data_IF_146038480228
#
_entry.id   IF_146038480228
#
_cell.length_a   1.000
_cell.length_b   1.000
_cell.length_c   1.000
_cell.angle_alpha   90.00
_cell.angle_beta   90.00
_cell.angle_gamma   90.00
#
_symmetry.space_group_name_H-M   'P 1'
#
loop_
_entity.id
_entity.type
_entity.pdbx_description
1 polymer ?
#
# COMPACT_ATOMS: atom_id res chain seq x y z
N UNK A 1 -5.42 -4.67 -18.83
CA UNK A 1 -5.83 -3.56 -17.78
C UNK A 1 -6.75 -2.99 -16.75
N UNK A 2 -5.92 -3.15 -15.56
CA UNK A 2 -7.05 -3.10 -14.53
C UNK A 2 -7.53 -1.69 -14.39
N UNK A 3 -8.99 -2.07 -14.04
CA UNK A 3 -10.17 -0.41 -14.34
C UNK A 3 -9.82 -0.13 -12.92
N UNK A 4 -9.93 1.34 -12.70
CA UNK A 4 -9.86 1.99 -11.28
C UNK A 4 -10.92 1.45 -10.38
N UNK A 5 -11.84 1.60 -10.80
CA UNK A 5 -13.40 1.62 -10.02
C UNK A 5 -13.62 0.20 -9.85
N UNK A 6 -12.59 -0.55 -10.52
CA UNK A 6 -12.49 -2.39 -9.82
C UNK A 6 -11.59 -3.06 -8.99
N UNK A 7 -10.44 -1.97 -8.81
CA UNK A 7 -9.36 -2.31 -8.11
C UNK A 7 -9.65 -1.87 -6.51
N UNK A 8 -9.55 -2.86 -5.87
CA UNK A 8 -9.53 -2.97 -4.55
C UNK A 8 -8.25 -3.15 -3.72
N UNK A 9 -7.94 -1.70 -2.93
CA UNK A 9 -7.11 -0.65 -2.72
C UNK A 9 -6.81 -1.48 -0.71
N UNK A 10 -6.19 -1.22 -0.41
CA UNK A 10 -6.33 -1.35 1.45
C UNK A 10 -5.00 -0.72 1.54
N UNK A 11 -5.55 1.04 2.48
CA UNK A 11 -4.82 1.59 2.66
C UNK A 11 -4.26 1.34 4.16
N UNK A 12 -3.25 1.31 4.32
CA UNK A 12 -2.64 1.19 6.02
C UNK A 12 -1.66 2.35 6.41
N UNK A 13 -2.53 2.59 8.16
CA UNK A 13 -1.66 4.10 8.33
C UNK A 13 -1.85 4.29 9.94
N UNK A 14 -1.31 4.11 10.81
CA UNK A 14 -1.93 4.31 11.91
C UNK A 14 -2.31 5.86 12.49
N UNK A 15 -2.59 6.76 11.50
CA UNK A 15 -3.15 8.04 11.57
C UNK A 15 -4.09 8.36 10.48
N UNK A 16 -5.70 8.36 11.27
CA UNK A 16 -6.80 8.34 10.31
C UNK A 16 -6.26 9.67 9.30
N UNK A 17 -5.53 10.54 9.78
CA UNK A 17 -5.81 11.94 8.88
C UNK A 17 -5.01 11.52 7.88
N UNK A 18 -3.72 10.90 7.71
CA UNK A 18 -3.34 10.71 6.41
C UNK A 18 -3.86 9.65 5.90
N UNK A 19 -4.51 8.46 6.66
CA UNK A 19 -4.99 7.39 5.54
C UNK A 19 -6.31 8.19 5.02
N UNK A 20 -7.48 9.11 5.48
CA UNK A 20 -8.17 9.85 4.45
C UNK A 20 -7.35 10.93 3.29
N UNK A 21 -6.40 11.61 3.85
CA UNK A 21 -6.01 12.30 2.33
C UNK A 21 -5.22 11.14 1.09
N UNK A 22 -4.50 9.95 1.91
CA UNK A 22 -4.20 8.53 0.70
C UNK A 22 -5.89 8.56 -0.01
N UNK A 23 -6.94 8.39 0.44
CA UNK A 23 -8.02 8.02 0.29
C UNK A 23 -8.95 8.71 -1.03
N UNK A 24 -8.42 10.06 -0.47
CA UNK A 24 -9.23 11.56 -1.19
C UNK A 24 -8.15 11.35 -2.67
N UNK A 25 -6.92 10.90 -2.31
CA UNK A 25 -5.72 10.75 -3.96
C UNK A 25 -6.49 9.62 -4.31
N UNK A 26 -6.77 8.34 -3.93
CA UNK A 26 -6.91 7.49 -4.78
C UNK A 26 -8.31 7.41 -5.27
N UNK A 27 -9.11 8.04 -4.79
CA UNK A 27 -10.29 8.63 -5.47
C UNK A 27 -10.45 9.48 -6.88
N UNK A 28 -9.56 10.44 -6.73
CA UNK A 28 -9.34 11.29 -7.59
C UNK A 28 -8.76 10.51 -8.88
N UNK A 29 -8.22 9.28 -8.43
CA UNK A 29 -7.83 8.40 -9.99
C UNK A 29 -8.70 7.87 -10.36
N UNK A 30 -9.83 7.84 -9.51
CA UNK A 30 -11.16 6.79 -10.05
C UNK A 30 -11.56 5.82 -9.61
N UNK A 31 -10.50 4.67 -8.60
CA UNK A 31 -10.68 4.14 -7.06
C UNK A 31 -11.61 4.48 -6.17
N UNK A 32 -12.47 3.39 -6.74
CA UNK A 32 -13.69 3.27 -5.64
C UNK A 32 -13.60 2.68 -4.39
N UNK A 33 -13.03 1.27 -4.60
CA UNK A 33 -13.12 0.20 -3.52
C UNK A 33 -11.64 0.59 -2.62
N UNK A 34 -12.21 1.33 -1.23
CA UNK A 34 -10.60 1.64 -0.60
C UNK A 34 -10.93 0.87 0.51
N UNK A 35 -10.09 0.23 1.31
CA UNK A 35 -10.40 -0.40 2.92
C UNK A 35 -9.00 0.62 3.70
N UNK A 36 -9.62 0.67 4.62
CA UNK A 36 -8.44 1.15 5.46
C UNK A 36 -8.40 0.33 7.21
N UNK A 37 -7.27 0.32 7.23
CA UNK A 37 -6.50 -0.11 8.58
C UNK A 37 -5.56 0.63 9.32
N UNK A 38 -5.68 0.52 10.29
CA UNK A 38 -4.99 1.50 11.22
C UNK A 38 -3.38 1.10 11.65
N UNK A 39 -3.45 -0.22 11.76
CA UNK A 39 -2.04 -1.00 11.75
C UNK A 39 -2.12 -2.11 10.96
N UNK A 40 -0.86 -3.08 11.19
CA UNK A 40 -0.65 -4.05 10.48
C UNK A 40 -1.28 -5.42 10.72
N UNK A 41 -1.47 -5.59 12.25
CA UNK A 41 -2.62 -6.89 12.27
C UNK A 41 -4.23 -6.45 11.72
N UNK A 42 -4.44 -5.46 11.84
CA UNK A 42 -5.77 -5.25 11.40
C UNK A 42 -5.81 -5.86 9.94
N UNK A 43 -4.78 -4.83 9.34
CA UNK A 43 -4.61 -5.24 7.59
C UNK A 43 -4.18 -7.06 7.23
N UNK A 44 -3.85 -7.33 8.31
CA UNK A 44 -3.44 -8.88 8.07
C UNK A 44 -5.19 -9.88 7.89
N UNK A 45 -5.87 -9.56 9.31
CA UNK A 45 -7.03 -9.85 9.01
C UNK A 45 -7.79 -9.50 8.03
N UNK A 46 -8.01 -8.40 7.30
CA UNK A 46 -8.62 -8.02 6.46
C UNK A 46 -8.09 -8.77 5.24
N UNK A 47 -6.70 -8.53 4.94
CA UNK A 47 -6.12 -9.37 3.87
C UNK A 47 -6.76 -10.55 3.65
N UNK A 48 -6.71 -11.25 4.78
CA UNK A 48 -7.11 -12.83 5.04
C UNK A 48 -8.97 -12.83 4.35
N UNK A 49 -9.79 -11.86 4.80
CA UNK A 49 -11.11 -11.85 4.69
C UNK A 49 -11.82 -11.75 3.41
N UNK A 50 -11.08 -11.08 2.66
CA UNK A 50 -11.49 -10.01 1.23
C UNK A 50 -10.53 -10.09 0.54
N UNK A 51 -10.66 -9.87 -0.62
CA UNK A 51 -9.68 -9.68 -1.47
C UNK A 51 -9.54 -8.52 -1.74
N UNK A 52 -8.01 -8.04 -1.80
CA UNK A 52 -7.40 -7.21 -2.01
C UNK A 52 -6.28 -7.02 -3.62
N UNK A 53 -6.56 -6.20 -4.07
CA UNK A 53 -5.52 -6.11 -5.17
C UNK A 53 -3.86 -4.95 -5.12
N UNK A 54 -4.29 -4.50 -4.29
CA UNK A 54 -3.00 -3.41 -3.82
C UNK A 54 -2.43 -3.11 -2.25
N UNK A 55 -1.49 -3.29 -1.59
CA UNK A 55 -2.07 -2.83 -0.06
C UNK A 55 -0.72 -1.27 -0.62
N UNK A 56 -1.18 -0.06 0.24
CA UNK A 56 -0.51 0.83 0.34
C UNK A 56 -0.26 1.13 1.82
N UNK A 57 1.05 0.92 2.33
CA UNK A 57 0.98 0.94 4.24
C UNK A 57 2.11 1.82 4.11
N UNK A 58 2.14 2.90 5.30
CA UNK A 58 3.01 3.83 5.73
C UNK A 58 3.72 2.89 6.40
N UNK A 59 5.56 3.04 6.28
CA UNK A 59 6.26 2.29 6.95
C UNK A 59 6.63 2.35 8.48
N UNK A 60 6.11 3.91 8.58
CA UNK A 60 6.23 4.21 10.32
C UNK A 60 5.05 3.86 11.49
N UNK A 61 4.91 2.56 11.82
CA UNK A 61 3.54 2.22 12.66
C UNK A 61 3.95 1.67 14.09
N UNK A 62 3.25 2.04 14.76
CA UNK A 62 3.43 1.33 16.17
C UNK A 62 3.56 -0.40 16.13
N UNK A 63 3.83 -1.16 17.00
CA UNK A 63 4.10 -2.44 16.85
C UNK A 63 4.65 -3.50 15.60
N UNK A 64 3.79 -3.10 14.28
CA UNK A 64 4.30 -3.74 13.29
C UNK A 64 4.51 -2.69 12.47
N UNK A 65 5.55 -2.45 11.95
CA UNK A 65 6.03 -1.40 10.99
C UNK A 65 5.90 -2.03 9.39
N UNK A 66 6.07 -1.13 8.38
CA UNK A 66 5.22 -1.40 6.75
C UNK A 66 6.19 -2.80 6.29
N UNK A 67 7.49 -2.60 6.62
CA UNK A 67 8.63 -3.73 6.62
C UNK A 67 7.47 -5.36 7.07
N UNK A 68 8.00 -4.91 8.16
CA UNK A 68 7.25 -6.33 9.28
C UNK A 68 5.90 -6.58 8.42
N UNK A 69 4.72 -5.77 7.80
CA UNK A 69 3.40 -5.86 7.61
C UNK A 69 3.89 -6.68 5.92
N UNK A 70 5.43 -5.84 4.95
CA UNK A 70 5.33 -6.49 3.64
C UNK A 70 5.39 -8.02 4.13
N UNK A 71 6.72 -8.41 5.06
CA UNK A 71 7.42 -9.97 5.32
C UNK A 71 6.06 -10.69 5.81
N UNK A 72 5.35 -10.42 6.55
CA UNK A 72 4.06 -10.96 6.97
C UNK A 72 3.46 -11.35 5.52
N UNK A 73 3.10 -10.66 4.68
CA UNK A 73 2.15 -10.70 3.63
C UNK A 73 2.56 -12.19 2.93
N UNK A 74 4.01 -11.49 2.70
CA UNK A 74 5.11 -12.30 1.46
C UNK A 74 5.36 -13.98 2.23
N UNK A 75 5.09 -14.33 3.41
CA UNK A 75 4.82 -15.30 3.80
C UNK A 75 3.70 -16.29 4.15
N UNK A 76 2.48 -15.25 4.03
CA UNK A 76 1.04 -16.20 4.13
C UNK A 76 1.06 -16.64 2.40
N UNK A 77 0.65 -17.75 2.58
CA UNK A 77 0.58 -18.59 0.86
C UNK A 77 -0.44 -18.21 0.40
N UNK A 78 -1.44 -17.62 0.69
CA UNK A 78 -3.00 -17.16 0.08
C UNK A 78 -2.85 -15.58 -0.27
N UNK A 79 -2.33 -14.65 0.59
CA UNK A 79 -1.87 -13.32 0.59
C UNK A 79 -0.62 -12.80 -0.65
N UNK A 80 0.47 -13.80 -0.57
CA UNK A 80 1.74 -13.55 -0.40
C UNK A 80 2.12 -12.83 -2.03
N UNK A 81 1.74 -12.68 -3.00
CA UNK A 81 1.55 -12.19 -4.17
C UNK A 81 1.04 -11.02 -4.49
N UNK A 82 0.18 -10.27 -3.23
CA UNK A 82 -0.55 -8.74 -3.24
C UNK A 82 0.35 -7.70 -3.31
N UNK A 83 0.20 -7.20 -4.52
CA UNK A 83 1.19 -6.04 -5.24
C UNK A 83 1.20 -5.09 -3.82
N UNK A 84 2.41 -4.57 -2.85
CA UNK A 84 2.53 -3.41 -2.21
C UNK A 84 3.44 -2.54 -2.14
N UNK A 85 2.90 -1.72 -2.17
CA UNK A 85 3.69 -0.17 -2.09
C UNK A 85 4.18 0.31 -0.63
N UNK A 86 5.38 0.73 -0.60
CA UNK A 86 5.18 1.26 0.85
C UNK A 86 5.40 2.94 0.67
N UNK A 87 5.01 3.28 1.96
CA UNK A 87 4.79 4.88 1.80
C UNK A 87 5.64 5.37 3.05
N UNK A 88 6.84 5.84 2.67
CA UNK A 88 7.97 6.37 3.74
C UNK A 88 8.09 7.79 3.54
N UNK A 89 8.46 8.79 4.78
CA UNK A 89 8.47 9.71 4.63
C UNK A 89 9.87 10.43 4.68
N UNK A 90 10.82 9.53 4.10
CA UNK A 90 12.13 9.96 3.98
C UNK A 90 12.67 8.65 2.30
N UNK A 91 13.09 9.13 1.47
CA UNK A 91 14.10 8.53 1.16
C UNK A 91 15.22 7.43 1.37
N UNK A 92 15.17 6.91 2.80
CA UNK A 92 16.17 6.31 3.19
C UNK A 92 16.73 5.19 2.44
N UNK A 93 18.09 5.34 2.13
CA UNK A 93 18.45 3.94 1.40
C UNK A 93 18.40 2.52 2.24
N UNK A 94 18.71 2.56 3.57
CA UNK A 94 18.77 1.29 3.96
C UNK A 94 17.15 0.48 4.15
N UNK A 95 16.13 1.44 4.10
CA UNK A 95 14.77 1.63 4.42
C UNK A 95 14.58 0.67 2.93
N UNK A 96 14.94 1.03 2.06
CA UNK A 96 14.69 1.08 0.41
C UNK A 96 15.31 -0.28 0.25
N UNK A 97 16.59 -0.50 0.36
CA UNK A 97 16.95 -1.83 0.78
C UNK A 97 16.32 -3.11 1.69
N UNK A 98 15.90 -3.13 2.55
CA UNK A 98 15.21 -3.74 3.02
C UNK A 98 13.61 -3.75 2.69
N UNK A 99 12.62 -3.16 1.69
CA UNK A 99 12.18 -3.77 1.54
C UNK A 99 12.05 -4.35 0.11
N UNK A 100 12.54 -4.06 -0.78
CA UNK A 100 13.30 -4.26 -1.39
C UNK A 100 13.80 -6.07 -2.11
N UNK A 101 14.38 -5.85 -0.52
CA UNK A 101 14.85 -7.40 0.22
C UNK A 101 13.64 -8.50 0.74
N UNK A 102 12.13 -7.43 1.48
CA UNK A 102 11.17 -8.68 1.39
C UNK A 102 9.93 -8.65 0.21
N UNK A 103 10.47 -7.71 -0.73
CA UNK A 103 9.63 -8.25 -1.98
C UNK A 103 8.41 -6.79 -2.07
N UNK A 104 8.96 -5.73 -1.84
CA UNK A 104 8.23 -4.50 -2.18
C UNK A 104 7.92 -4.45 -3.89
N UNK A 105 6.63 -3.93 -4.57
CA UNK A 105 7.02 -3.92 -5.62
C UNK A 105 7.09 -2.64 -6.00
N UNK A 106 7.07 -1.79 -5.25
CA UNK A 106 7.45 0.00 -5.18
C UNK A 106 7.33 0.60 -4.05
N UNK A 107 8.36 2.01 -4.06
CA UNK A 107 7.77 2.85 -2.65
C UNK A 107 7.05 4.31 -3.11
N UNK A 108 6.74 4.91 -2.16
CA UNK A 108 6.48 6.86 -2.48
C UNK A 108 7.10 7.29 -1.12
N UNK A 109 7.73 8.38 -1.32
CA UNK A 109 7.75 9.05 0.04
C UNK A 109 6.86 10.28 0.07
N UNK A 110 6.59 10.34 1.40
CA UNK A 110 5.58 11.71 1.57
C UNK A 110 6.13 13.12 1.51
N UNK A 111 5.71 13.69 1.14
CA UNK A 111 4.47 14.33 0.40
C UNK A 111 4.36 14.11 -0.81
N UNK A 112 3.45 13.01 -1.28
CA UNK A 112 3.14 13.12 -2.09
C UNK A 112 2.07 13.86 -3.30
N UNK A 113 1.82 13.93 -4.04
CA UNK A 113 0.77 14.31 -5.30
C UNK A 113 -0.02 13.22 -6.04
N UNK A 114 -1.14 13.62 -6.99
CA UNK A 114 -1.76 12.02 -7.41
C UNK A 114 -1.18 11.87 -8.28
N UNK A 115 -0.53 12.91 -9.21
CA UNK A 115 0.60 12.71 -10.22
C UNK A 115 1.28 11.46 -9.88
N UNK A 116 2.25 11.91 -8.86
CA UNK A 116 3.01 10.57 -8.32
C UNK A 116 2.32 9.51 -8.19
N UNK A 117 1.63 9.49 -7.29
CA UNK A 117 0.75 8.32 -7.28
C UNK A 117 0.34 7.38 -8.20
N UNK A 118 -0.21 8.12 -8.84
CA UNK A 118 -0.69 7.51 -10.23
C UNK A 118 0.21 7.01 -11.24
N UNK A 119 1.90 7.51 -11.17
CA UNK A 119 2.67 6.97 -11.33
C UNK A 119 2.97 5.47 -11.21
N UNK A 120 3.77 5.67 -9.57
CA UNK A 120 3.59 4.43 -8.75
C UNK A 120 2.47 3.18 -8.86
N UNK A 121 1.74 3.83 -8.88
CA UNK A 121 0.51 2.40 -9.16
C UNK A 121 0.50 1.86 -10.64
N UNK A 122 0.72 2.66 -11.69
CA UNK A 122 0.90 2.26 -12.87
C UNK A 122 2.21 1.74 -13.23
N UNK A 123 3.27 1.82 -12.49
CA UNK A 123 4.13 0.68 -12.69
C UNK A 123 4.33 -0.53 -12.11
N UNK A 124 3.13 -0.42 -10.60
CA UNK A 124 3.06 -1.71 -10.15
C UNK A 124 2.04 -2.70 -11.26
N UNK A 125 0.80 -2.02 -11.22
CA UNK A 125 -0.25 -2.58 -11.98
C UNK A 125 -0.47 -2.73 -13.51
N UNK A 126 0.24 -1.70 -13.96
CA UNK A 126 0.20 -0.99 -15.36
C UNK A 126 -1.04 -0.09 -15.18
N UNK A 127 -1.28 0.41 -16.77
CA UNK A 127 -1.83 1.62 -16.77
C UNK A 127 -3.25 1.35 -16.26
N UNK A 128 -3.98 2.01 -15.64
CA UNK A 128 -5.24 1.89 -14.76
C UNK A 128 -6.33 3.10 -15.52
N UNK A 129 -7.54 2.38 -15.89
CA UNK A 129 -8.58 3.21 -16.50
C UNK A 129 -10.02 3.62 -15.69
#
# INVERSE_FOLDING_TARGET
>A
MPNAAALKVLVVDDQASVRQMTRVTLEKLGIRMIHEAANGQAALVMLMEQPIDLIISDFNMPMMDGVGLLRAVRSHLQIRKVPFILVTGRGDRELVVKAAQAGVNNYIVKPFDESTLKQKLEAVLGKIH
#
